data_IF_760200448419
#
_entry.id   IF_760200448419
#
_cell.length_a   1.000
_cell.length_b   1.000
_cell.length_c   1.000
_cell.angle_alpha   90.00
_cell.angle_beta   90.00
_cell.angle_gamma   90.00
#
_symmetry.space_group_name_H-M   'P 1'
#
loop_
_entity.id
_entity.type
_entity.pdbx_description
1 polymer ?
#
# COMPACT_ATOMS: atom_id res chain seq x y z
N UNK A 1 -7.40 -2.18 -15.40
CA UNK A 1 -6.19 -1.59 -14.15
C UNK A 1 -5.72 -2.78 -13.83
N UNK A 2 -4.34 -3.15 -13.58
CA UNK A 2 -3.38 -4.52 -12.85
C UNK A 2 -4.11 -4.83 -11.48
N UNK A 3 -3.90 -5.64 -10.95
CA UNK A 3 -4.07 -6.16 -9.44
C UNK A 3 -2.82 -5.55 -8.70
N UNK A 4 -2.03 -4.80 -9.01
CA UNK A 4 -0.93 -3.90 -8.13
C UNK A 4 -1.42 -2.78 -8.31
N UNK A 5 -1.61 -2.21 -9.50
CA UNK A 5 -2.41 -0.83 -10.10
C UNK A 5 -3.33 -0.67 -8.81
N UNK A 6 -4.22 -1.89 -8.58
CA UNK A 6 -5.47 -2.24 -7.37
C UNK A 6 -5.29 -1.12 -6.33
N UNK A 7 -3.93 -2.05 -5.29
CA UNK A 7 -3.60 -2.28 -4.39
C UNK A 7 -3.38 -0.82 -4.31
N UNK A 8 -2.25 -0.40 -5.42
CA UNK A 8 -1.08 0.75 -4.83
C UNK A 8 -2.53 1.94 -5.04
N UNK A 9 -3.58 2.10 -5.83
CA UNK A 9 -4.58 2.96 -5.59
C UNK A 9 -5.43 3.12 -3.84
N UNK A 10 -5.40 1.84 -3.79
CA UNK A 10 -6.24 1.97 -2.42
C UNK A 10 -5.37 2.21 -1.82
N UNK A 11 -3.78 2.14 -1.33
CA UNK A 11 -2.85 3.09 -0.20
C UNK A 11 -3.22 4.06 -0.86
N UNK A 12 -2.84 4.29 -1.92
CA UNK A 12 -2.85 5.82 -2.27
C UNK A 12 -3.89 7.05 -1.72
N UNK A 13 -4.98 6.18 -1.53
CA UNK A 13 -6.47 6.51 -1.22
C UNK A 13 -6.42 6.69 0.45
N UNK A 14 -6.07 5.60 1.06
CA UNK A 14 -6.09 5.47 2.54
C UNK A 14 -4.73 6.51 2.87
N UNK A 15 -3.45 6.83 2.46
CA UNK A 15 -2.45 7.59 2.79
C UNK A 15 -3.00 9.13 2.50
N UNK A 16 -4.15 9.70 1.86
CA UNK A 16 -4.83 10.64 1.86
C UNK A 16 -5.82 10.92 2.71
N UNK A 17 -6.22 9.87 3.47
CA UNK A 17 -7.11 10.02 4.82
C UNK A 17 -6.59 9.71 6.20
N UNK A 18 -5.68 9.37 6.36
CA UNK A 18 -4.77 8.34 7.05
C UNK A 18 -3.82 8.59 7.32
N UNK A 19 -2.99 9.21 6.39
CA UNK A 19 -1.34 9.34 6.06
C UNK A 19 -0.96 10.48 6.88
N UNK A 20 0.26 9.97 7.76
CA UNK A 20 1.32 10.91 8.25
C UNK A 20 2.53 11.02 7.47
N UNK A 21 2.89 12.38 7.47
CA UNK A 21 4.12 12.29 6.73
C UNK A 21 5.10 11.98 8.08
N UNK A 22 6.08 10.68 7.13
CA UNK A 22 7.11 10.84 8.19
C UNK A 22 8.96 10.91 7.64
N UNK A 23 8.51 12.28 6.52
CA UNK A 23 9.99 12.57 6.26
C UNK A 23 10.65 11.89 4.98
N UNK A 24 11.26 12.35 4.11
CA UNK A 24 11.67 11.47 2.97
C UNK A 24 11.13 10.72 2.26
N UNK A 25 10.15 11.37 1.65
CA UNK A 25 9.24 10.92 0.94
C UNK A 25 8.19 9.45 1.88
N UNK A 26 8.44 9.27 2.82
CA UNK A 26 8.29 7.95 3.46
C UNK A 26 6.29 8.43 4.07
N UNK A 27 5.32 7.94 4.16
CA UNK A 27 4.13 8.03 4.69
C UNK A 27 3.43 6.57 5.63
N UNK A 28 3.13 7.06 6.76
CA UNK A 28 2.80 6.05 7.86
C UNK A 28 0.75 5.84 7.93
N UNK A 29 0.59 5.06 7.19
CA UNK A 29 -0.87 5.48 7.41
C UNK A 29 -1.04 4.94 8.68
N UNK A 30 -1.51 5.72 9.47
CA UNK A 30 -2.19 5.84 10.62
C UNK A 30 -2.63 4.94 11.63
N UNK A 31 -4.51 4.87 10.64
CA UNK A 31 -4.99 4.22 10.80
C UNK A 31 -4.81 2.59 10.69
N UNK A 32 -5.04 1.63 11.39
CA UNK A 32 -5.01 0.02 11.67
C UNK A 32 -6.07 -0.81 9.94
N UNK A 33 -5.25 -1.20 9.46
CA UNK A 33 -6.23 -1.56 8.10
C UNK A 33 -5.67 -3.67 7.83
N UNK A 34 -6.30 -3.74 7.70
CA UNK A 34 -6.48 -5.17 7.53
C UNK A 34 -5.77 -5.19 6.48
N UNK A 35 -5.53 -6.65 6.38
CA UNK A 35 -5.33 -7.20 5.07
C UNK A 35 -6.01 -7.51 4.11
N UNK A 36 -7.39 -7.93 4.51
CA UNK A 36 -8.49 -8.16 3.92
C UNK A 36 -9.22 -6.88 3.63
N UNK A 37 -9.37 -5.87 4.39
CA UNK A 37 -9.93 -4.72 4.33
C UNK A 37 -8.84 -4.07 2.91
N UNK A 38 -8.25 -4.19 2.66
CA UNK A 38 -6.83 -4.06 1.77
C UNK A 38 -7.44 -4.46 0.40
N UNK A 39 -7.92 -5.94 0.70
CA UNK A 39 -8.52 -6.42 -0.94
C UNK A 39 -9.66 -6.20 -1.06
N UNK A 40 -10.47 -6.07 -0.17
CA UNK A 40 -12.02 -5.80 -0.32
C UNK A 40 -11.97 -4.50 -1.42
N UNK A 41 -11.10 -3.47 -0.37
CA UNK A 41 -10.90 -1.97 -1.36
C UNK A 41 -10.40 -2.12 -2.78
N UNK A 42 -9.53 -3.24 -2.85
CA UNK A 42 -9.04 -3.38 -4.42
C UNK A 42 -9.70 -4.14 -5.22
N UNK A 43 -10.67 -4.54 -4.51
CA UNK A 43 -11.35 -5.81 -5.30
C UNK A 43 -10.79 -7.01 -6.08
N UNK A 44 -9.58 -7.76 -5.12
CA UNK A 44 -8.79 -8.65 -5.77
C UNK A 44 -8.78 -9.81 -4.25
N UNK A 45 -8.28 -10.57 -4.81
CA UNK A 45 -8.45 -11.84 -3.52
C UNK A 45 -7.07 -11.34 -2.72
N UNK A 46 -7.45 -12.01 -1.49
CA UNK A 46 -6.73 -11.69 -0.21
C UNK A 46 -4.83 -12.56 -0.54
N UNK A 47 -4.95 -13.48 -1.29
CA UNK A 47 -3.58 -13.74 -1.82
C UNK A 47 -2.59 -13.05 -2.39
N UNK A 48 -3.57 -12.41 -3.80
CA UNK A 48 -2.79 -12.04 -4.47
C UNK A 48 -2.56 -10.29 -3.62
N UNK A 49 -2.71 -9.85 -2.61
CA UNK A 49 -2.84 -8.66 -1.76
C UNK A 49 -1.29 -9.32 -1.16
N UNK A 50 -1.24 -10.50 -0.47
CA UNK A 50 -0.27 -10.54 -0.01
C UNK A 50 0.91 -11.37 -1.34
N UNK A 51 0.75 -11.77 -1.76
CA UNK A 51 1.82 -11.79 -3.32
C UNK A 51 2.40 -10.05 -3.28
N UNK A 52 1.54 -9.48 -3.60
CA UNK A 52 1.84 -7.80 -4.01
C UNK A 52 2.78 -7.05 -2.75
N UNK A 53 2.03 -7.45 -1.61
CA UNK A 53 2.60 -6.62 -0.65
C UNK A 53 4.02 -7.17 -0.37
N UNK A 54 4.62 -8.55 -0.38
CA UNK A 54 5.78 -9.27 -0.47
C UNK A 54 6.32 -8.48 -1.41
N UNK A 55 6.23 -8.53 -2.20
CA UNK A 55 6.72 -7.96 -3.72
C UNK A 55 7.42 -6.62 -3.14
N UNK A 56 6.50 -5.74 -2.60
CA UNK A 56 7.13 -4.21 -2.35
C UNK A 56 7.68 -4.16 -1.12
N UNK A 57 7.20 -4.89 -0.03
CA UNK A 57 8.63 -4.53 0.81
C UNK A 57 9.55 -5.72 0.63
N UNK A 58 10.31 -6.25 0.00
CA UNK A 58 10.90 -6.73 -0.87
C UNK A 58 11.30 -5.33 -1.88
N UNK A 59 11.15 -4.77 -2.35
CA UNK A 59 11.74 -3.45 -3.27
C UNK A 59 11.92 -2.12 -2.44
N UNK A 60 11.50 -2.52 -1.25
CA UNK A 60 10.93 -1.51 0.07
C UNK A 60 10.00 -0.29 -1.10
N UNK A 61 9.24 -0.24 -1.04
CA UNK A 61 8.08 0.20 -1.53
C UNK A 61 6.98 0.71 -0.37
N UNK A 62 6.72 -0.65 0.09
CA UNK A 62 5.41 -0.47 1.04
C UNK A 62 5.80 -1.50 2.20
N UNK A 63 6.40 -1.55 4.17
CA UNK A 63 6.61 -1.93 4.71
C UNK A 63 4.89 -2.12 5.63
N UNK A 64 5.01 -3.03 6.65
CA UNK A 64 3.70 -3.36 7.17
C UNK A 64 4.41 -3.50 8.62
N UNK A 65 3.98 -2.48 9.73
CA UNK A 65 4.32 -2.69 10.97
C UNK A 65 2.68 -2.85 11.97
N UNK A 66 2.93 -3.61 12.18
CA UNK A 66 1.47 -4.29 13.19
C UNK A 66 0.69 -4.25 11.89
N UNK A 67 -0.49 -3.25 12.10
CA UNK A 67 -1.81 -3.31 11.65
C UNK A 67 -1.32 -2.05 10.77
N UNK A 68 -0.47 -1.72 10.78
CA UNK A 68 -0.37 -0.30 10.17
C UNK A 68 0.32 -0.14 8.85
N UNK A 69 0.70 -0.05 7.57
CA UNK A 69 1.23 0.20 6.48
C UNK A 69 1.97 1.36 6.56
N UNK A 70 2.79 1.30 5.92
CA UNK A 70 4.41 2.57 6.06
C UNK A 70 4.79 1.95 4.16
N UNK A 71 4.21 3.53 3.78
CA UNK A 71 4.57 3.82 2.23
C UNK A 71 6.23 4.03 2.34
N UNK A 72 7.30 3.79 1.81
CA UNK A 72 8.50 4.16 2.01
C UNK A 72 9.18 4.73 1.10
N UNK A 73 8.20 4.81 0.14
CA UNK A 73 8.63 5.46 -1.49
C UNK A 73 7.44 5.69 -1.83
N UNK A 74 7.13 6.46 -1.77
CA UNK A 74 5.72 7.46 -1.95
C UNK A 74 5.88 7.05 -3.96
N UNK A 75 6.46 7.75 -4.64
CA UNK A 75 6.98 7.43 -5.85
C UNK A 75 7.02 6.51 -6.82
N UNK A 76 7.76 5.39 -6.38
CA UNK A 76 7.52 4.42 -6.29
C UNK A 76 6.29 3.48 -6.36
N UNK A 77 5.47 3.90 -5.30
CA UNK A 77 3.94 3.54 -4.94
C UNK A 77 3.37 4.28 -6.57
N UNK A 78 3.31 5.42 -6.12
CA UNK A 78 2.39 6.12 -7.63
C UNK A 78 2.90 5.35 -8.88
N UNK A 79 4.10 4.86 -9.33
CA UNK A 79 4.32 4.50 -10.57
C UNK A 79 3.60 2.70 -10.73
N UNK A 80 3.64 2.31 -9.36
CA UNK A 80 2.80 1.18 -9.95
C UNK A 80 1.37 0.79 -10.57
N UNK A 81 0.85 2.60 -10.30
CA UNK A 81 -0.73 2.87 -10.85
C UNK A 81 -0.63 2.40 -12.34
N UNK A 82 0.45 2.79 -13.03
CA UNK A 82 0.74 2.29 -14.56
C UNK A 82 0.95 1.00 -15.08
N UNK A 83 1.12 0.06 -13.74
CA UNK A 83 1.68 -1.00 -14.40
C UNK A 83 0.41 -1.97 -14.93
#
# INVERSE_FOLDING_TARGET
MSAQARVARALLELSELFGEDAGEGKIVIAHPIRQSDLAAMAGIAHENVSRILSNWKRRMIVTRLSHRYCINNLTALKRELES
#
